data_IF_953479361042
#
_entry.id   IF_953479361042
#
_cell.length_a   1.000
_cell.length_b   1.000
_cell.length_c   1.000
_cell.angle_alpha   90.00
_cell.angle_beta   90.00
_cell.angle_gamma   90.00
#
_symmetry.space_group_name_H-M   'P 1'
#
loop_
_entity.id
_entity.type
_entity.pdbx_description
1 polymer ?
#
# COMPACT_ATOMS: atom_id res chain seq x y z
N UNK A 1 -6.11 12.86 3.41
CA UNK A 1 -6.49 13.61 2.39
C UNK A 1 -6.71 12.45 1.41
N UNK A 2 -7.94 11.98 0.87
CA UNK A 2 -7.99 11.23 -0.41
C UNK A 2 -8.00 12.13 -1.34
N UNK A 3 -7.36 11.35 -2.61
CA UNK A 3 -6.68 11.76 -3.94
C UNK A 3 -7.35 10.23 -5.00
N UNK A 4 -7.59 10.85 -5.97
CA UNK A 4 -7.67 9.58 -7.42
C UNK A 4 -6.43 9.34 -7.38
N UNK A 5 -6.52 8.23 -8.42
CA UNK A 5 -5.40 7.49 -9.08
C UNK A 5 -4.52 8.70 -9.62
N UNK A 6 -5.40 9.73 -10.64
CA UNK A 6 -4.67 10.67 -11.28
C UNK A 6 -4.26 11.56 -10.82
N UNK A 7 -5.12 11.91 -9.86
CA UNK A 7 -4.92 13.43 -8.79
C UNK A 7 -3.00 12.80 -8.13
N UNK A 8 -3.26 11.75 -7.74
CA UNK A 8 -1.86 11.08 -7.43
C UNK A 8 -0.77 11.56 -7.97
N UNK A 9 -1.14 10.94 -9.33
CA UNK A 9 0.32 11.23 -10.59
C UNK A 9 0.72 12.22 -10.62
N UNK A 10 0.14 13.24 -10.04
CA UNK A 10 0.25 14.55 -10.55
C UNK A 10 0.91 15.01 -9.71
N UNK A 11 0.99 15.19 -8.32
CA UNK A 11 1.47 15.37 -7.06
C UNK A 11 2.24 14.80 -5.99
N UNK A 12 2.62 12.87 -6.76
CA UNK A 12 2.84 12.44 -5.43
C UNK A 12 4.18 12.58 -5.02
N UNK A 13 4.90 13.15 -5.85
CA UNK A 13 6.65 13.61 -5.29
C UNK A 13 6.66 14.45 -4.56
N UNK A 14 5.49 15.47 -4.66
CA UNK A 14 5.19 16.87 -3.44
C UNK A 14 4.64 16.55 -2.49
N UNK A 15 4.00 14.75 -2.46
CA UNK A 15 2.86 14.64 -1.23
C UNK A 15 3.94 13.73 -0.28
N UNK A 16 5.35 13.11 -1.03
CA UNK A 16 6.03 12.11 -0.25
C UNK A 16 7.00 12.98 0.35
N UNK A 17 7.66 14.24 -0.62
CA UNK A 17 8.66 15.41 -0.25
C UNK A 17 7.68 16.13 1.12
N UNK A 18 6.36 16.45 1.03
CA UNK A 18 5.72 16.93 2.04
C UNK A 18 5.91 16.17 3.62
N UNK A 19 6.14 14.65 3.17
CA UNK A 19 6.38 14.16 4.25
C UNK A 19 4.74 13.80 4.56
N UNK A 20 3.21 13.67 3.67
CA UNK A 20 2.25 13.52 3.86
C UNK A 20 1.55 12.16 4.03
N UNK A 21 0.28 11.62 4.66
CA UNK A 21 -0.29 10.72 4.87
C UNK A 21 -1.54 10.78 3.81
N UNK A 22 -1.99 9.61 2.94
CA UNK A 22 -3.16 10.44 2.18
C UNK A 22 -3.48 8.78 1.96
N UNK A 23 -4.30 9.34 1.13
CA UNK A 23 -5.23 7.86 0.83
C UNK A 23 -6.04 7.79 -0.77
N UNK A 24 -5.34 6.53 -1.68
CA UNK A 24 -5.10 6.53 -3.55
C UNK A 24 -7.17 5.75 -3.43
N UNK A 25 -8.12 6.32 -4.11
CA UNK A 25 -8.90 6.02 -4.01
C UNK A 25 -8.78 5.77 -5.98
N UNK A 26 -10.30 4.99 -6.20
CA UNK A 26 -10.50 4.60 -7.81
C UNK A 26 -9.72 4.73 -8.67
N UNK A 27 -9.31 2.92 -7.99
CA UNK A 27 -8.36 2.47 -8.67
C UNK A 27 -8.34 1.49 -9.73
N UNK A 28 -9.37 1.38 -10.04
CA UNK A 28 -10.24 1.01 -11.56
C UNK A 28 -9.22 -0.59 -11.55
N UNK A 29 -8.98 -1.63 -10.48
CA UNK A 29 -8.70 -2.75 -10.48
C UNK A 29 -6.97 -2.72 -9.83
N UNK A 30 -6.83 -1.99 -10.70
CA UNK A 30 -4.82 -1.93 -10.54
C UNK A 30 -3.90 -1.74 -9.28
N UNK A 31 -4.82 -2.58 -8.30
CA UNK A 31 -4.08 -2.03 -6.52
C UNK A 31 -2.71 -2.23 -6.32
N UNK A 32 -2.40 -3.76 -7.67
CA UNK A 32 -1.05 -3.82 -7.78
C UNK A 32 0.18 -2.83 -8.09
N UNK A 33 -0.34 -2.95 -9.28
CA UNK A 33 0.23 -1.88 -10.09
C UNK A 33 0.60 -0.42 -9.50
N UNK A 34 -0.61 0.39 -9.06
CA UNK A 34 -0.47 1.70 -8.09
C UNK A 34 0.42 1.25 -7.14
N UNK A 35 0.40 0.33 -5.99
CA UNK A 35 1.31 0.14 -5.14
C UNK A 35 2.46 0.34 -5.37
N UNK A 36 3.00 -0.91 -6.28
CA UNK A 36 4.53 -0.53 -6.98
C UNK A 36 4.73 0.91 -7.72
N UNK A 37 4.07 1.36 -8.14
CA UNK A 37 4.29 3.09 -8.42
C UNK A 37 4.77 3.81 -7.06
N UNK A 38 3.73 3.59 -6.02
CA UNK A 38 3.91 4.12 -4.46
C UNK A 38 5.12 4.21 -4.22
N UNK A 39 5.59 2.67 -4.10
CA UNK A 39 6.47 2.00 -3.66
C UNK A 39 7.91 2.28 -4.32
N UNK A 40 7.85 2.53 -5.63
CA UNK A 40 8.70 3.38 -6.19
C UNK A 40 9.06 4.82 -5.94
N UNK A 41 7.99 5.16 -6.21
CA UNK A 41 8.28 7.03 -6.03
C UNK A 41 8.34 7.26 -4.71
N UNK A 42 8.33 6.65 -3.05
CA UNK A 42 9.30 6.55 -2.28
C UNK A 42 10.40 6.40 -2.47
N UNK A 43 10.56 5.14 -3.02
CA UNK A 43 11.97 5.03 -2.31
C UNK A 43 13.14 5.70 -3.37
N UNK A 44 12.28 6.02 -4.86
CA UNK A 44 13.56 7.57 -5.02
C UNK A 44 13.68 8.82 -4.59
N UNK A 45 12.76 8.90 -3.31
CA UNK A 45 13.31 9.94 -2.42
C UNK A 45 14.27 9.54 -1.62
N UNK A 46 14.83 8.22 -1.35
CA UNK A 46 15.47 7.47 -0.54
C UNK A 46 15.04 7.54 1.03
N UNK A 47 13.46 7.06 0.90
CA UNK A 47 12.51 6.65 2.01
C UNK A 47 12.20 5.07 1.99
N UNK A 48 12.18 4.78 2.90
CA UNK A 48 11.84 2.87 3.26
C UNK A 48 10.05 3.16 3.30
N UNK A 49 9.77 2.08 2.48
CA UNK A 49 8.61 1.62 2.52
C UNK A 49 7.95 0.40 2.87
N UNK A 50 7.34 0.24 3.38
CA UNK A 50 6.25 -1.24 3.67
C UNK A 50 4.89 -0.95 3.48
N UNK A 51 4.81 -2.46 2.60
CA UNK A 51 3.59 -2.83 1.43
C UNK A 51 3.12 -4.06 2.60
N UNK A 52 1.69 -3.35 3.09
CA UNK A 52 0.78 -4.79 3.31
C UNK A 52 -0.88 -4.51 2.61
N UNK A 53 -1.63 -5.54 3.13
CA UNK A 53 -3.04 -5.82 3.08
C UNK A 53 -3.53 -5.61 3.99
N UNK A 54 -4.36 -4.45 4.31
CA UNK A 54 -5.63 -3.89 5.67
C UNK A 54 -6.25 -4.84 5.67
N UNK A 55 -7.00 -5.24 6.84
CA UNK A 55 -7.96 -5.96 7.18
C UNK A 55 -7.98 -8.14 7.14
N UNK A 56 -6.78 -8.31 6.82
CA UNK A 56 -6.12 -9.87 7.13
C UNK A 56 -7.57 -10.64 7.53
N UNK A 57 -8.07 -9.77 8.75
CA UNK A 57 -8.55 -10.26 10.49
C UNK A 57 -10.52 -10.44 9.48
N UNK A 58 -10.83 -9.56 8.25
CA UNK A 58 -12.43 -9.85 7.71
C UNK A 58 -11.72 -11.13 6.76
N UNK A 59 -10.57 -11.56 6.36
CA UNK A 59 -10.33 -12.17 5.57
C UNK A 59 -10.12 -14.05 6.37
N UNK A 60 -9.54 -13.23 7.74
CA UNK A 60 -9.58 -14.95 8.49
C UNK A 60 -10.78 -15.10 9.57
N UNK A 61 -11.88 -14.31 9.45
CA UNK A 61 -13.25 -14.51 10.05
C UNK A 61 -14.33 -15.31 8.68
N UNK A 62 -13.37 -15.22 7.59
CA UNK A 62 -13.95 -16.45 6.39
C UNK A 62 -13.25 -17.39 6.05
N UNK A 63 -12.11 -17.49 7.15
CA UNK A 63 -11.22 -18.52 7.02
C UNK A 63 -11.88 -19.65 7.39
N UNK A 64 -13.25 -20.21 7.81
CA UNK A 64 -13.58 -21.54 7.85
C UNK A 64 -13.87 -22.10 5.55
N UNK A 65 -13.60 -21.24 5.08
CA UNK A 65 -14.09 -21.84 3.56
C UNK A 65 -12.69 -21.46 2.31
N UNK A 66 -11.94 -21.27 2.81
CA UNK A 66 -10.49 -21.24 1.91
C UNK A 66 -9.50 -21.78 2.66
N UNK A 67 -9.37 -22.62 2.97
CA UNK A 67 -7.87 -23.60 2.89
C UNK A 67 -7.07 -23.22 1.88
N UNK A 68 -6.18 -22.76 2.22
CA UNK A 68 -4.86 -22.67 1.20
C UNK A 68 -4.35 -21.40 0.34
N UNK A 69 -5.56 -20.95 0.79
CA UNK A 69 -5.58 -18.65 0.03
C UNK A 69 -4.49 -17.88 0.90
N UNK A 70 -4.02 -18.41 1.96
CA UNK A 70 -2.87 -17.23 2.47
C UNK A 70 -1.72 -17.34 1.92
N UNK A 71 -1.28 -17.71 1.61
CA UNK A 71 0.06 -18.06 0.24
C UNK A 71 0.46 -17.50 -0.71
N UNK A 72 -0.82 -17.05 -1.34
CA UNK A 72 -0.93 -16.17 -3.11
C UNK A 72 -0.56 -14.83 -3.19
N UNK A 73 -0.76 -14.61 -2.23
CA UNK A 73 -1.03 -12.72 -2.24
C UNK A 73 0.55 -12.20 -1.25
N UNK A 74 1.40 -13.06 -0.89
CA UNK A 74 2.91 -12.80 -0.90
C UNK A 74 3.75 -13.13 -1.65
N UNK A 75 2.47 -12.12 -3.24
CA UNK A 75 4.26 -11.53 -4.00
C UNK A 75 4.74 -10.28 -3.25
N UNK A 76 5.35 -10.44 -2.17
CA UNK A 76 6.55 -10.51 -2.05
C UNK A 76 7.30 -9.34 -3.38
N UNK A 77 7.01 -8.04 -3.16
CA UNK A 77 8.19 -7.58 -3.00
C UNK A 77 9.21 -7.47 -2.07
N UNK A 78 10.38 -8.57 -2.11
CA UNK A 78 11.55 -8.90 -1.64
C UNK A 78 11.97 -8.54 -0.35
N UNK A 79 11.56 -7.34 0.11
CA UNK A 79 12.28 -6.70 1.80
C UNK A 79 11.22 -6.93 2.63
N UNK A 80 10.73 -7.61 2.91
CA UNK A 80 9.79 -7.86 3.95
C UNK A 80 10.53 -8.25 5.24
N UNK A 81 11.92 -8.64 5.12
CA UNK A 81 12.34 -9.38 5.90
C UNK A 81 12.76 -8.77 7.70
N UNK A 82 13.25 -7.25 7.36
CA UNK A 82 13.91 -6.59 8.14
C UNK A 82 13.17 -5.23 8.30
N UNK A 83 12.40 -4.25 7.49
CA UNK A 83 12.24 -3.22 7.72
C UNK A 83 11.23 -2.78 8.79
N UNK A 84 12.10 -2.76 9.96
CA UNK A 84 11.50 -2.56 11.63
C UNK A 84 11.10 -1.52 11.69
N UNK A 85 11.29 -0.28 10.93
CA UNK A 85 11.35 1.32 10.82
C UNK A 85 11.25 2.03 9.61
N UNK A 86 9.88 1.33 9.11
CA UNK A 86 9.76 2.20 7.44
C UNK A 86 9.34 3.71 7.49
N UNK A 87 9.63 4.41 6.67
CA UNK A 87 9.55 5.76 6.90
C UNK A 87 7.83 6.07 6.17
N UNK A 88 7.53 5.34 5.32
CA UNK A 88 6.29 4.72 4.88
C UNK A 88 5.62 3.40 4.73
N UNK A 89 4.13 3.40 5.30
CA UNK A 89 3.58 2.24 4.97
C UNK A 89 2.13 2.52 3.84
N UNK A 90 2.02 1.34 2.92
CA UNK A 90 1.48 1.06 1.79
C UNK A 90 0.34 0.16 2.52
N UNK A 91 -0.82 0.77 2.57
CA UNK A 91 -1.75 -0.12 3.43
C UNK A 91 -2.83 -0.74 1.82
N UNK A 92 -2.97 -1.66 1.55
CA UNK A 92 -3.98 -1.94 0.42
C UNK A 92 -5.45 -2.65 1.66
N UNK A 93 -6.42 -1.71 1.10
CA UNK A 93 -7.73 -2.12 1.51
C UNK A 93 -8.68 -2.73 0.49
N UNK A 94 -8.33 -3.75 -0.26
CA UNK A 94 -8.95 -4.43 -1.01
C UNK A 94 -10.32 -4.08 -0.75
N UNK A 95 -11.20 -4.50 0.80
CA UNK A 95 -12.98 -4.26 0.75
C UNK A 95 -13.02 -3.18 -0.06
N UNK A 96 -12.22 -1.63 0.60
CA UNK A 96 -12.91 -0.25 -0.06
C UNK A 96 -12.40 -0.20 -0.92
N UNK A 97 -11.40 -1.19 -1.59
CA UNK A 97 -10.78 -0.45 -2.69
C UNK A 97 -9.93 1.10 -2.84
N UNK A 98 -9.36 1.15 -1.88
CA UNK A 98 -8.59 2.24 -1.15
C UNK A 98 -7.05 1.54 -1.02
N UNK A 99 -5.88 2.47 -1.36
CA UNK A 99 -4.94 2.46 -1.07
C UNK A 99 -4.46 3.38 -0.29
N UNK A 100 -3.97 3.38 1.51
CA UNK A 100 -3.53 4.25 2.42
C UNK A 100 -2.27 3.81 2.28
N UNK A 101 -1.77 5.38 2.45
CA UNK A 101 -0.39 5.53 2.15
C UNK A 101 -0.17 6.68 3.65
N UNK A 102 0.48 6.03 4.52
CA UNK A 102 0.80 6.44 5.82
C UNK A 102 2.05 6.66 6.00
N UNK A 103 2.74 8.17 6.69
CA UNK A 103 3.86 8.31 6.82
C UNK A 103 3.98 8.18 8.23
N UNK A 104 5.27 7.31 8.66
CA UNK A 104 5.49 6.98 9.93
C UNK A 104 6.36 7.80 11.08
N UNK A 105 7.04 8.75 10.49
CA UNK A 105 8.30 9.08 11.11
C UNK A 105 8.15 10.79 11.28
#
# INVERSE_FOLDING_TARGET
MEYTLIEVQKQLTDLIAQKRSFVVTSLSGDMLDTSKLLESAIEAQGLRCRVYTRNRIAAAGASILVGAGALSFAGIAAHNLLTLNPDYEIGRDIVNNKIYVDYKK
#
